data_IF_810268000832
#
_entry.id   IF_810268000832
#
_cell.length_a   1.000
_cell.length_b   1.000
_cell.length_c   1.000
_cell.angle_alpha   90.00
_cell.angle_beta   90.00
_cell.angle_gamma   90.00
#
_symmetry.space_group_name_H-M   'P 1'
#
loop_
_entity.id
_entity.type
_entity.pdbx_description
1 polymer ?
#
# COMPACT_ATOMS: atom_id res chain seq x y z
N UNK A 1 -17.91 11.16 -4.49
CA UNK A 1 -17.41 11.92 -5.32
C UNK A 1 -16.05 12.52 -3.53
N UNK A 2 -16.39 12.87 -2.11
CA UNK A 2 -15.53 13.57 -1.75
C UNK A 2 -14.47 12.05 -0.96
N UNK A 3 -14.86 10.67 -0.91
CA UNK A 3 -14.03 9.98 -0.49
C UNK A 3 -12.96 10.27 -1.75
N UNK A 4 -12.92 10.05 -3.21
CA UNK A 4 -12.08 10.36 -4.16
C UNK A 4 -11.45 11.55 -4.20
N UNK A 5 -11.65 12.38 -3.62
CA UNK A 5 -11.35 13.73 -3.63
C UNK A 5 -10.06 13.76 -2.63
N UNK A 6 -10.59 13.29 -1.13
CA UNK A 6 -9.74 12.97 -0.09
C UNK A 6 -8.58 11.95 -0.74
N UNK A 7 -9.18 10.78 -1.27
CA UNK A 7 -7.59 10.05 -1.91
C UNK A 7 -6.54 10.71 -2.83
N UNK A 8 -7.33 11.40 -3.82
CA UNK A 8 -6.67 12.27 -4.93
C UNK A 8 -5.71 13.29 -3.70
N UNK A 9 -5.92 13.63 -3.17
CA UNK A 9 -5.39 14.86 -2.50
C UNK A 9 -4.23 14.60 -1.52
N UNK A 10 -4.74 13.30 -0.45
CA UNK A 10 -3.74 13.12 -0.24
C UNK A 10 -2.27 12.08 -1.15
N UNK A 11 -2.89 11.38 -2.03
CA UNK A 11 -1.69 10.94 -2.80
C UNK A 11 -1.18 12.46 -3.39
N UNK A 12 -1.74 13.12 -3.83
CA UNK A 12 -1.15 14.44 -4.55
C UNK A 12 0.09 14.43 -3.04
N UNK A 13 -0.26 15.22 -2.51
CA UNK A 13 0.70 15.50 -0.90
C UNK A 13 1.77 14.89 -1.09
N UNK A 14 1.36 13.60 -0.88
CA UNK A 14 2.59 12.23 -0.46
C UNK A 14 3.66 12.37 -1.95
N UNK A 15 3.01 12.77 -3.54
CA UNK A 15 3.70 12.85 -4.73
C UNK A 15 4.83 13.90 -4.65
N UNK A 16 4.53 15.25 -3.97
CA UNK A 16 4.65 16.55 -3.87
C UNK A 16 5.88 16.29 -2.67
N UNK A 17 5.55 15.81 -1.63
CA UNK A 17 6.82 15.28 -0.40
C UNK A 17 8.16 14.57 -1.19
N UNK A 18 7.83 13.61 -1.66
CA UNK A 18 8.95 12.73 -2.63
C UNK A 18 9.46 13.48 -3.40
N UNK A 19 8.87 14.48 -4.24
CA UNK A 19 9.79 15.10 -5.37
C UNK A 19 10.74 16.46 -4.51
N UNK A 20 9.94 16.99 -3.47
CA UNK A 20 10.81 18.35 -3.13
C UNK A 20 12.05 17.28 -2.09
N UNK A 21 11.84 16.30 -1.47
CA UNK A 21 12.71 15.24 -0.87
C UNK A 21 13.81 14.90 -1.90
N UNK A 22 13.53 14.43 -2.60
CA UNK A 22 14.74 14.40 -4.47
C UNK A 22 15.64 15.14 -4.89
N UNK A 23 14.42 16.22 -5.08
CA UNK A 23 15.45 17.51 -5.36
C UNK A 23 16.37 18.06 -4.15
N UNK A 24 16.09 17.82 -2.83
CA UNK A 24 16.69 18.55 -1.55
C UNK A 24 17.98 17.34 -1.51
N UNK A 25 17.89 16.02 -1.77
CA UNK A 25 18.83 15.13 -1.23
C UNK A 25 19.72 15.53 -2.39
N UNK A 26 20.94 15.72 -2.44
CA UNK A 26 22.08 16.03 -3.60
C UNK A 26 23.15 14.94 -3.60
N UNK A 27 22.34 13.89 -2.79
CA UNK A 27 23.70 12.48 -2.60
C UNK A 27 23.54 11.61 -3.53
N UNK A 28 24.51 11.13 -3.99
CA UNK A 28 24.52 9.54 -4.70
C UNK A 28 23.32 8.50 -4.18
N UNK A 29 22.10 8.27 -4.75
CA UNK A 29 21.06 7.09 -4.44
C UNK A 29 21.84 5.84 -3.92
N UNK A 30 21.61 5.40 -2.94
CA UNK A 30 22.25 3.99 -2.77
C UNK A 30 20.58 3.26 -2.70
N UNK A 31 21.07 1.63 -2.36
CA UNK A 31 20.46 0.77 -2.59
C UNK A 31 19.24 1.03 -1.73
N UNK A 32 19.41 1.58 -0.43
CA UNK A 32 18.04 1.37 0.74
C UNK A 32 16.95 2.22 -0.03
N UNK A 33 17.50 3.68 -0.47
CA UNK A 33 16.70 4.59 -1.07
C UNK A 33 16.30 4.59 -2.12
N UNK A 34 16.63 3.55 -2.93
CA UNK A 34 15.95 3.14 -3.95
C UNK A 34 15.19 2.15 -3.65
N UNK A 35 14.98 1.35 -2.88
CA UNK A 35 14.06 0.45 -2.57
C UNK A 35 13.02 1.25 -1.57
N UNK A 36 13.19 2.08 -0.93
CA UNK A 36 12.33 2.98 0.10
C UNK A 36 11.31 3.81 -1.31
N UNK A 37 11.82 4.71 -1.87
CA UNK A 37 11.18 4.80 -3.24
C UNK A 37 10.69 4.12 -4.14
N UNK A 38 11.12 2.87 -4.05
CA UNK A 38 10.16 1.84 -4.91
C UNK A 38 8.87 1.59 -4.33
N UNK A 39 8.70 1.17 -3.22
CA UNK A 39 7.67 1.03 -2.40
C UNK A 39 6.49 2.12 -2.10
N UNK A 40 7.35 3.20 -2.15
CA UNK A 40 6.27 4.64 -2.08
C UNK A 40 5.60 4.81 -3.30
N UNK A 41 6.26 4.58 -4.51
CA UNK A 41 5.68 4.84 -5.73
C UNK A 41 4.95 3.74 -6.32
N UNK A 42 4.78 2.41 -5.57
CA UNK A 42 3.89 1.18 -5.61
C UNK A 42 2.80 1.64 -5.15
N UNK A 43 2.43 1.74 -3.60
CA UNK A 43 1.78 2.58 -2.97
C UNK A 43 0.98 3.71 -3.55
N UNK A 44 1.47 4.60 -3.78
CA UNK A 44 0.93 5.61 -4.37
C UNK A 44 0.24 5.50 -6.09
N UNK A 45 1.10 4.93 -6.64
CA UNK A 45 0.47 4.43 -8.09
C UNK A 45 -0.70 3.36 -7.79
N UNK A 46 -0.33 2.72 -6.64
CA UNK A 46 -1.76 2.19 -6.89
C UNK A 46 -2.93 2.38 -6.00
N UNK A 47 -2.70 3.17 -4.96
CA UNK A 47 -3.68 4.32 -4.83
C UNK A 47 -4.47 5.15 -5.59
N UNK A 48 -3.65 5.78 -7.01
CA UNK A 48 -4.02 6.38 -8.10
C UNK A 48 -5.18 5.40 -8.93
N UNK A 49 -4.29 4.49 -8.98
CA UNK A 49 -5.12 2.94 -10.02
C UNK A 49 -6.70 2.67 -9.62
N UNK A 50 -6.61 2.69 -7.97
CA UNK A 50 -8.13 2.77 -7.41
C UNK A 50 -9.25 4.05 -7.67
N UNK A 51 -8.13 5.29 -7.57
CA UNK A 51 -8.87 6.15 -7.50
C UNK A 51 -9.72 6.55 -8.91
N UNK A 52 -8.68 6.22 -10.24
CA UNK A 52 -8.92 6.61 -11.41
C UNK A 52 -10.04 5.36 -11.94
N UNK A 53 -10.07 3.81 -11.49
CA UNK A 53 -11.14 3.04 -10.99
C UNK A 53 -12.78 4.11 -11.28
N UNK A 54 -12.38 4.26 -9.61
CA UNK A 54 -13.50 4.74 -8.62
C UNK A 54 -14.07 5.58 -9.64
N UNK A 55 -13.40 6.88 -10.53
CA UNK A 55 -13.92 7.60 -11.39
C UNK A 55 -14.58 7.30 -12.54
N UNK A 56 -13.92 6.14 -12.97
CA UNK A 56 -14.80 5.67 -14.12
C UNK A 56 -15.89 4.88 -14.45
N UNK A 57 -16.26 4.29 -12.64
CA UNK A 57 -17.18 3.62 -12.24
C UNK A 57 -18.34 4.76 -11.59
N UNK A 58 -18.30 6.07 -11.22
CA UNK A 58 -18.78 7.10 -11.25
C UNK A 58 -19.50 7.52 -12.85
N UNK A 59 -18.51 7.45 -13.32
CA UNK A 59 -19.31 8.31 -14.82
C UNK A 59 -20.17 7.24 -15.95
N UNK A 60 -19.48 6.24 -15.31
CA UNK A 60 -20.73 4.52 -16.05
C UNK A 60 -21.94 4.69 -15.61
N UNK A 61 -22.37 5.39 -14.06
CA UNK A 61 -23.36 5.56 -13.41
C UNK A 61 -23.79 3.79 -12.80
N UNK A 62 -22.94 2.79 -13.40
CA UNK A 62 -22.82 1.67 -12.27
C UNK A 62 -22.50 2.14 -10.78
N UNK A 63 -23.03 0.83 -10.17
CA UNK A 63 -23.57 1.27 -8.89
C UNK A 63 -21.72 0.84 -8.31
N UNK A 64 -21.22 1.85 -7.89
CA UNK A 64 -19.15 2.21 -7.64
C UNK A 64 -18.89 1.31 -6.58
N UNK A 65 -19.98 0.74 -5.78
CA UNK A 65 -19.55 -0.58 -4.72
C UNK A 65 -20.12 -1.80 -4.92
N UNK A 66 -19.85 -2.67 -5.92
CA UNK A 66 -20.49 -4.26 -5.90
C UNK A 66 -20.08 -4.70 -4.35
N UNK A 67 -21.29 -5.70 -4.17
CA UNK A 67 -21.28 -6.32 -2.54
C UNK A 67 -19.94 -7.21 -2.49
N UNK A 68 -19.81 -8.10 -3.89
CA UNK A 68 -18.87 -9.10 -3.56
C UNK A 68 -17.59 -8.01 -4.14
N UNK A 69 -16.77 -6.81 -4.03
CA UNK A 69 -16.45 -6.01 -3.95
C UNK A 69 -15.38 -5.67 -2.66
N UNK A 70 -17.15 -5.33 -2.05
CA UNK A 70 -16.93 -4.88 -0.30
C UNK A 70 -16.13 -6.12 0.19
N UNK A 71 -17.21 -7.24 0.21
CA UNK A 71 -16.53 -8.30 0.65
C UNK A 71 -14.90 -8.81 0.88
N UNK A 72 -14.63 -8.53 -0.65
CA UNK A 72 -13.15 -9.24 -0.88
C UNK A 72 -12.31 -8.11 -0.39
N UNK A 73 -12.55 -6.89 -0.41
CA UNK A 73 -11.91 -5.62 0.56
C UNK A 73 -11.67 -5.90 1.77
N UNK A 74 -12.73 -6.02 2.28
CA UNK A 74 -13.03 -6.22 4.10
C UNK A 74 -12.38 -7.81 4.18
N UNK A 75 -12.85 -8.66 3.72
CA UNK A 75 -11.62 -10.22 3.81
C UNK A 75 -10.08 -9.81 3.96
N UNK A 76 -10.12 -9.31 2.59
CA UNK A 76 -8.30 -9.24 2.44
C UNK A 76 -7.68 -8.44 3.42
N UNK A 77 -8.70 -7.16 3.69
CA UNK A 77 -7.91 -6.08 4.60
C UNK A 77 -7.87 -7.04 6.43
N UNK A 78 -8.80 -7.90 7.12
CA UNK A 78 -8.47 -8.43 8.19
C UNK A 78 -7.71 -9.88 7.87
N UNK A 79 -7.44 -10.64 6.81
CA UNK A 79 -5.88 -11.57 6.56
C UNK A 79 -5.32 -10.72 6.65
N UNK A 80 -4.91 -9.50 6.14
CA UNK A 80 -3.49 -8.97 5.85
C UNK A 80 -3.37 -8.10 7.25
N UNK A 81 -4.32 -8.03 8.25
CA UNK A 81 -4.04 -7.42 9.27
C UNK A 81 -3.35 -8.32 10.41
N UNK A 82 -4.24 -9.38 10.51
CA UNK A 82 -3.87 -10.80 11.06
C UNK A 82 -2.33 -11.53 10.62
N UNK A 83 -1.97 -11.34 9.66
CA UNK A 83 -0.54 -11.85 9.11
C UNK A 83 0.57 -11.06 9.31
N UNK A 84 -0.25 -9.25 9.14
CA UNK A 84 1.02 -8.61 9.21
C UNK A 84 0.91 -8.13 11.07
N UNK A 85 0.61 -8.64 12.04
CA UNK A 85 0.76 -9.00 13.47
C UNK A 85 1.86 -10.17 13.87
N UNK A 86 1.97 -10.94 13.08
CA UNK A 86 3.10 -11.91 12.68
C UNK A 86 4.39 -11.56 12.13
N UNK A 87 4.16 -10.56 11.30
CA UNK A 87 5.36 -10.06 11.10
C UNK A 87 6.07 -8.84 11.83
N UNK A 88 5.21 -8.29 12.56
CA UNK A 88 5.80 -7.21 13.92
C UNK A 88 6.40 -8.10 14.89
N UNK A 89 5.65 -9.66 15.23
CA UNK A 89 6.09 -10.30 16.19
C UNK A 89 7.73 -11.04 15.35
N UNK A 90 7.93 -11.45 14.36
CA UNK A 90 8.99 -11.54 13.78
C UNK A 90 10.13 -10.77 13.83
N UNK A 91 9.57 -9.48 13.16
CA UNK A 91 10.74 -8.32 13.49
C UNK A 91 11.18 -7.91 15.22
N UNK A 92 10.22 -7.78 16.16
CA UNK A 92 10.69 -8.23 17.30
C UNK A 92 11.44 -9.17 18.03
N UNK A 93 11.65 -10.40 17.59
CA UNK A 93 12.43 -11.32 18.18
C UNK A 93 13.59 -11.20 17.30
N UNK A 94 13.55 -10.66 15.98
CA UNK A 94 14.84 -10.62 15.17
C UNK A 94 15.74 -9.31 15.33
N UNK A 95 14.96 -8.50 16.45
CA UNK A 95 15.44 -6.79 16.16
C UNK A 95 17.18 -6.83 16.34
N UNK A 96 17.72 -7.38 17.52
CA UNK A 96 18.57 -7.29 17.88
C UNK A 96 20.03 -8.29 16.86
N UNK A 97 19.16 -9.12 15.81
CA UNK A 97 20.54 -9.63 14.75
C UNK A 97 20.39 -8.81 14.07
N UNK A 98 19.44 -7.37 13.31
CA UNK A 98 19.24 -7.01 12.38
C UNK A 98 20.13 -5.71 12.31
N UNK A 99 21.40 -5.60 11.48
CA UNK A 99 21.86 -4.38 11.60
C UNK A 99 21.44 -3.11 10.97
N UNK A 100 20.36 -3.08 10.66
CA UNK A 100 19.51 -1.97 10.22
C UNK A 100 19.34 -0.81 11.39
N UNK A 101 19.33 0.50 11.13
CA UNK A 101 18.73 1.34 12.01
C UNK A 101 17.63 1.49 12.78
N UNK A 102 17.05 1.70 13.57
CA UNK A 102 15.67 1.71 14.05
C UNK A 102 14.94 2.28 13.04
N UNK A 103 15.14 3.43 12.32
CA UNK A 103 14.30 3.92 11.73
C UNK A 103 13.84 3.43 10.10
N UNK A 104 15.16 2.67 9.75
CA UNK A 104 15.14 1.89 8.84
C UNK A 104 14.41 0.52 8.84
N UNK A 105 14.32 -0.08 10.18
CA UNK A 105 13.73 -1.16 10.51
C UNK A 105 11.77 -1.24 10.52
N UNK A 106 11.61 -0.14 10.99
CA UNK A 106 10.36 0.62 11.43
C UNK A 106 9.70 0.87 9.50
N UNK A 107 10.31 1.54 8.75
CA UNK A 107 10.22 1.67 7.05
C UNK A 107 9.81 0.30 6.76
N UNK A 108 10.58 -1.05 7.17
CA UNK A 108 10.81 -2.15 6.58
C UNK A 108 9.46 -2.66 7.25
N UNK A 109 9.43 -2.77 7.80
CA UNK A 109 7.90 -3.19 8.89
C UNK A 109 6.60 -2.65 8.44
N UNK A 110 6.37 -1.38 8.13
CA UNK A 110 5.41 -0.57 7.37
C UNK A 110 5.47 -1.21 5.89
N UNK A 111 6.48 -1.54 5.22
CA UNK A 111 6.41 -1.65 3.76
C UNK A 111 6.01 -2.98 3.58
N UNK A 112 6.63 -4.24 4.23
CA UNK A 112 6.37 -5.53 4.62
C UNK A 112 4.56 -5.84 4.84
N UNK A 113 3.95 -5.17 5.47
CA UNK A 113 2.77 -4.61 5.94
C UNK A 113 2.18 -4.58 4.45
N UNK A 114 1.90 -3.28 3.56
CA UNK A 114 1.78 -3.22 2.78
C UNK A 114 1.82 -4.40 1.65
N UNK A 115 2.96 -4.76 1.83
CA UNK A 115 3.20 -6.05 0.43
C UNK A 115 2.19 -7.22 0.77
N UNK A 116 2.01 -7.65 2.31
CA UNK A 116 1.28 -8.28 2.87
C UNK A 116 -0.47 -8.26 2.41
N UNK A 117 -0.55 -6.94 2.37
CA UNK A 117 -2.10 -6.46 2.10
C UNK A 117 -2.03 -6.63 0.87
N UNK A 118 -1.39 -6.08 -0.49
CA UNK A 118 -1.14 -6.83 -1.66
C UNK A 118 -1.38 -8.12 -1.65
N UNK A 119 -0.96 -8.61 -1.61
CA UNK A 119 -0.39 -10.17 -1.53
C UNK A 119 -2.15 -10.95 -1.07
N UNK A 120 -2.40 -10.32 -0.24
CA UNK A 120 -4.02 -10.80 0.25
C UNK A 120 -5.13 -10.47 -0.18
N UNK A 121 -5.15 -9.27 -0.69
CA UNK A 121 -6.06 -8.65 -1.86
C UNK A 121 -5.76 -9.48 -3.21
N UNK A 122 -4.86 -10.00 -3.29
CA UNK A 122 -4.82 -10.65 -4.42
C UNK A 122 -5.46 -12.02 -4.34
N UNK A 123 -4.43 -12.68 -3.71
CA UNK A 123 -5.67 -14.39 -3.06
C UNK A 123 -6.99 -14.50 -2.83
N UNK A 124 -7.46 -13.09 -2.26
CA UNK A 124 -9.15 -13.30 -1.88
C UNK A 124 -9.81 -12.68 -3.52
N UNK A 125 -8.91 -12.04 -4.11
CA UNK A 125 -9.22 -11.32 -5.62
C UNK A 125 -9.63 -12.65 -6.56
N UNK A 126 -8.20 -13.61 -6.44
CA UNK A 126 -8.22 -14.83 -7.79
C UNK A 126 -9.02 -16.09 -7.09
N UNK A 127 -9.24 -16.01 -5.53
CA UNK A 127 -10.05 -16.96 -5.20
C UNK A 127 -11.46 -16.67 -5.63
N UNK A 128 -12.33 -15.88 -5.26
CA UNK A 128 -13.36 -15.47 -5.30
C UNK A 128 -13.82 -15.18 -6.38
N UNK A 129 -12.79 -15.66 -7.55
CA UNK A 129 -13.18 -15.85 -9.02
C UNK A 129 -13.31 -17.31 -9.49
N UNK A 130 -13.30 -18.25 -8.90
CA UNK A 130 -13.10 -19.45 -8.66
C UNK A 130 -14.46 -20.40 -8.65
N UNK A 131 -15.55 -19.60 -8.01
CA UNK A 131 -16.62 -19.80 -7.26
C UNK A 131 -17.78 -19.40 -7.69
N UNK A 132 -17.33 -19.27 -8.83
CA UNK A 132 -18.40 -18.53 -10.12
C UNK A 132 -18.11 -19.35 -11.37
#
# INVERSE_FOLDING_TARGET
>A
MKKVIIMVVVAVTIMVAVVNWLIISSNRMGLQEILMISGIVLVVGFALFLAFRRMRDVSDQTPGEDEMSRKIMRRGAATSYYVSIYLWLVIMIFEEKITMDRSSLIGAGILGMAIIWVLSWLCHRFLSRKYD
#
